data_IF_567716175493
#
_entry.id   IF_567716175493
#
_cell.length_a   1.000
_cell.length_b   1.000
_cell.length_c   1.000
_cell.angle_alpha   90.00
_cell.angle_beta   90.00
_cell.angle_gamma   90.00
#
_symmetry.space_group_name_H-M   'P 1'
#
loop_
_entity.id
_entity.type
_entity.pdbx_description
1 polymer ?
#
# COMPACT_ATOMS: atom_id res chain seq x y z
N UNK A 1 24.92 -8.69 -16.77
CA UNK A 1 24.76 -6.47 -16.30
C UNK A 1 25.52 -5.83 -15.53
N UNK A 2 26.26 -4.91 -16.15
CA UNK A 2 27.22 -4.11 -14.41
C UNK A 2 27.27 -2.75 -15.42
N UNK A 3 28.24 -1.65 -14.11
CA UNK A 3 28.44 -0.78 -14.72
C UNK A 3 29.88 -0.51 -15.53
N UNK A 4 29.39 -0.32 -17.13
CA UNK A 4 30.78 -0.17 -17.92
C UNK A 4 31.33 1.13 -17.41
N UNK A 5 32.71 0.86 -17.68
CA UNK A 5 33.64 2.23 -17.78
C UNK A 5 33.48 2.64 -19.05
N UNK A 6 33.97 4.27 -19.39
CA UNK A 6 33.55 5.17 -19.91
C UNK A 6 34.36 4.63 -21.25
N UNK A 7 35.60 3.86 -21.18
CA UNK A 7 36.55 3.68 -22.65
C UNK A 7 35.68 2.32 -23.04
N UNK A 8 34.97 1.36 -22.21
CA UNK A 8 33.91 0.48 -22.89
C UNK A 8 32.43 0.95 -23.54
N UNK A 9 32.17 2.01 -22.63
CA UNK A 9 30.97 2.79 -23.68
C UNK A 9 31.51 3.17 -25.18
N UNK A 10 32.62 4.12 -25.25
CA UNK A 10 33.05 4.48 -26.34
C UNK A 10 33.59 3.37 -27.14
N UNK A 11 33.91 2.35 -26.89
CA UNK A 11 34.17 0.79 -27.70
C UNK A 11 32.62 0.64 -28.13
N UNK A 12 31.92 0.80 -27.76
CA UNK A 12 29.78 0.28 -27.66
C UNK A 12 29.57 1.03 -29.17
N UNK A 13 29.94 2.46 -28.68
CA UNK A 13 29.55 3.53 -29.53
C UNK A 13 30.14 4.61 -29.98
N UNK A 14 30.85 3.73 -31.29
CA UNK A 14 31.90 4.55 -31.31
C UNK A 14 31.53 5.48 -32.71
N UNK A 15 30.69 5.45 -33.57
CA UNK A 15 29.85 6.38 -34.34
C UNK A 15 29.17 7.33 -33.54
N UNK A 16 28.81 7.19 -32.21
CA UNK A 16 28.27 8.37 -32.11
C UNK A 16 28.64 8.89 -30.58
N UNK A 17 30.40 9.42 -30.64
CA UNK A 17 30.91 10.07 -29.46
C UNK A 17 30.19 11.27 -29.06
N UNK A 18 29.22 11.73 -29.82
CA UNK A 18 28.54 13.23 -28.91
C UNK A 18 27.41 12.68 -28.11
N UNK A 19 26.81 11.24 -28.27
CA UNK A 19 26.27 10.92 -27.10
C UNK A 19 26.74 10.53 -26.19
N UNK A 20 27.76 10.19 -25.55
CA UNK A 20 28.63 9.88 -24.60
C UNK A 20 28.61 11.33 -23.90
N UNK A 21 29.50 12.40 -24.59
CA UNK A 21 29.68 13.74 -24.37
C UNK A 21 27.96 14.50 -23.78
N UNK A 22 27.25 13.71 -23.97
CA UNK A 22 25.95 14.20 -23.86
C UNK A 22 25.43 13.70 -22.41
N UNK A 23 25.80 12.63 -22.11
CA UNK A 23 25.63 11.99 -20.35
C UNK A 23 25.78 12.19 -19.45
N UNK A 24 27.33 13.07 -19.90
CA UNK A 24 27.97 14.36 -18.31
C UNK A 24 27.33 15.70 -19.05
N UNK A 25 27.00 16.14 -19.96
CA UNK A 25 26.11 17.79 -20.41
C UNK A 25 24.65 17.63 -19.15
N UNK A 26 24.55 16.02 -19.21
CA UNK A 26 23.04 15.97 -18.77
C UNK A 26 22.84 15.98 -17.54
N UNK A 27 24.35 14.78 -16.59
CA UNK A 27 24.25 14.85 -15.53
C UNK A 27 24.62 16.08 -14.61
N UNK A 28 25.62 16.96 -15.34
CA UNK A 28 26.04 18.31 -15.04
C UNK A 28 24.54 19.25 -14.70
N UNK A 29 23.29 19.04 -15.69
CA UNK A 29 22.06 19.54 -15.53
C UNK A 29 21.20 19.52 -14.51
N UNK A 30 21.78 17.65 -13.89
CA UNK A 30 21.11 17.59 -13.08
C UNK A 30 21.88 17.89 -11.43
N UNK A 31 20.65 18.58 -10.88
CA UNK A 31 20.74 18.94 -9.70
C UNK A 31 20.04 19.04 -8.63
N UNK A 32 19.75 17.76 -7.78
CA UNK A 32 18.70 16.80 -7.24
C UNK A 32 19.29 16.63 -6.23
N UNK A 33 19.24 17.05 -4.39
CA UNK A 33 19.31 16.76 -3.57
C UNK A 33 17.87 15.80 -2.60
N UNK A 34 18.47 14.88 -1.79
CA UNK A 34 17.40 14.48 -1.41
C UNK A 34 17.79 14.37 0.28
N UNK A 35 16.97 15.23 0.63
CA UNK A 35 16.99 14.91 2.17
C UNK A 35 16.60 13.87 3.04
N UNK A 36 16.69 12.73 3.80
CA UNK A 36 16.77 11.49 4.36
C UNK A 36 16.51 11.78 5.87
N UNK A 37 15.58 11.13 6.40
CA UNK A 37 15.22 11.12 7.87
C UNK A 37 14.39 12.18 8.59
N UNK A 38 13.46 13.24 7.70
CA UNK A 38 12.84 13.82 8.16
C UNK A 38 11.44 13.46 7.59
N UNK A 39 10.23 12.53 9.10
CA UNK A 39 9.28 12.13 8.69
C UNK A 39 8.38 13.54 8.68
N UNK A 40 7.37 13.67 7.43
CA UNK A 40 6.55 15.00 7.69
C UNK A 40 5.23 13.97 7.24
N UNK A 41 5.08 14.14 9.10
CA UNK A 41 3.31 13.86 9.24
C UNK A 41 2.18 14.58 9.31
N UNK A 42 1.30 14.64 8.77
CA UNK A 42 0.38 15.57 9.04
C UNK A 42 -0.25 15.47 10.39
N UNK A 43 -0.85 16.83 10.73
CA UNK A 43 -1.39 16.88 11.92
C UNK A 43 -2.96 16.16 12.09
N UNK A 44 -3.34 16.05 13.38
CA UNK A 44 -4.83 15.58 13.35
C UNK A 44 -5.10 16.74 14.13
N UNK A 45 -6.95 17.35 13.44
CA UNK A 45 -6.89 18.47 13.76
C UNK A 45 -8.18 17.96 15.62
N UNK A 46 -7.10 18.12 16.38
CA UNK A 46 -7.56 17.87 17.49
C UNK A 46 -8.82 18.89 18.14
N UNK A 47 -10.14 18.39 19.08
CA UNK A 47 -11.06 19.05 19.62
C UNK A 47 -10.10 20.08 20.94
N UNK A 48 -10.73 21.29 20.69
CA UNK A 48 -10.32 22.46 21.24
C UNK A 48 -9.88 21.91 23.25
N UNK A 49 -10.61 21.41 23.37
CA UNK A 49 -10.73 20.89 24.90
C UNK A 49 -9.47 20.09 25.51
N UNK A 50 -8.47 19.95 23.82
CA UNK A 50 -7.66 18.77 24.79
C UNK A 50 -6.38 19.91 24.19
N UNK A 51 -4.81 19.63 24.86
CA UNK A 51 -4.08 20.36 25.00
C UNK A 51 -3.22 19.97 23.86
N UNK A 52 -2.95 19.09 23.14
CA UNK A 52 -2.35 18.28 22.21
C UNK A 52 -2.51 16.47 21.71
N UNK A 53 -1.99 16.23 20.80
CA UNK A 53 -2.56 15.01 20.19
C UNK A 53 -2.33 13.87 21.22
N UNK A 54 -1.31 13.67 21.88
CA UNK A 54 -0.69 12.72 22.49
C UNK A 54 -2.03 12.72 23.91
N UNK A 55 -2.22 13.77 24.74
CA UNK A 55 -3.54 14.04 25.93
C UNK A 55 -5.20 13.13 25.07
N UNK A 56 -5.35 14.13 23.97
CA UNK A 56 -6.16 13.02 23.21
C UNK A 56 -6.11 11.48 22.75
N UNK A 57 -5.23 10.92 22.47
CA UNK A 57 -4.90 9.73 22.11
C UNK A 57 -5.12 9.17 23.28
N UNK A 58 -4.73 9.27 24.72
CA UNK A 58 -4.55 8.48 25.36
C UNK A 58 -6.63 8.96 26.07
N UNK A 59 -7.05 9.74 26.10
CA UNK A 59 -8.19 10.22 26.59
C UNK A 59 -9.26 9.28 25.58
N UNK A 60 -9.06 9.12 24.66
CA UNK A 60 -9.49 7.74 23.52
C UNK A 60 -9.47 6.31 23.72
N UNK A 61 -8.48 5.96 24.07
CA UNK A 61 -7.78 4.79 24.78
C UNK A 61 -8.73 4.31 26.41
N UNK A 62 -8.27 5.65 27.18
CA UNK A 62 -8.85 4.89 28.64
C UNK A 62 -10.36 4.97 28.25
N UNK A 63 -11.31 5.97 27.72
CA UNK A 63 -12.61 6.22 27.47
C UNK A 63 -13.06 4.45 26.87
N UNK A 64 -12.55 4.07 26.32
CA UNK A 64 -12.79 2.79 25.26
C UNK A 64 -12.55 1.80 26.34
N UNK A 65 -11.30 1.38 27.56
CA UNK A 65 -11.11 0.43 28.62
C UNK A 65 -12.68 -0.26 28.79
N UNK A 66 -13.93 0.40 29.29
CA UNK A 66 -14.75 -0.24 30.14
C UNK A 66 -15.79 -1.05 28.60
N UNK A 67 -15.47 -0.88 27.70
CA UNK A 67 -16.11 -1.61 26.29
C UNK A 67 -15.44 -3.07 26.39
N UNK A 68 -14.30 -2.84 26.23
CA UNK A 68 -13.27 -3.56 25.68
C UNK A 68 -12.58 -4.55 27.10
N UNK A 69 -12.55 -4.44 28.30
CA UNK A 69 -12.03 -4.83 29.73
C UNK A 69 -12.86 -4.80 30.44
N UNK A 70 -14.03 -4.47 30.48
CA UNK A 70 -14.69 -4.01 31.76
C UNK A 70 -14.17 -3.30 32.50
N UNK A 71 -13.51 -3.90 33.86
CA UNK A 71 -12.80 -3.17 34.97
C UNK A 71 -11.77 -3.05 34.29
N UNK A 72 -10.74 -1.64 34.42
CA UNK A 72 -9.32 -1.76 33.91
C UNK A 72 -8.43 -2.71 35.09
N UNK A 73 -7.66 -3.61 34.64
CA UNK A 73 -6.80 -4.29 35.67
C UNK A 73 -5.27 -3.66 35.14
N UNK A 74 -4.69 -4.00 36.34
CA UNK A 74 -3.16 -3.16 36.68
C UNK A 74 -2.36 -3.62 35.12
N UNK A 75 -2.51 -5.06 34.55
CA UNK A 75 -2.05 -5.34 33.24
C UNK A 75 -2.26 -4.31 31.70
N UNK A 76 -3.63 -3.85 31.72
CA UNK A 76 -4.30 -3.11 31.29
C UNK A 76 -3.51 -1.73 31.00
N UNK A 77 -3.35 -1.10 32.24
CA UNK A 77 -2.59 0.14 32.40
C UNK A 77 -1.77 0.26 32.22
N UNK A 78 -0.78 -0.68 32.68
CA UNK A 78 0.62 -0.67 32.51
C UNK A 78 1.06 -0.54 31.23
N UNK A 79 0.58 -2.09 30.08
CA UNK A 79 0.71 -1.91 28.79
C UNK A 79 0.45 -0.67 27.78
N UNK A 80 -1.58 0.38 28.93
CA UNK A 80 -1.27 1.29 27.60
C UNK A 80 -0.43 2.38 28.08
N UNK A 81 0.23 2.43 29.32
CA UNK A 81 0.93 3.75 29.67
C UNK A 81 2.43 3.16 28.61
N UNK A 82 2.43 1.98 28.70
CA UNK A 82 3.94 2.17 28.02
C UNK A 82 4.00 2.20 26.55
N UNK A 83 3.07 1.55 26.11
CA UNK A 83 2.72 1.43 24.55
C UNK A 83 2.32 3.16 24.04
N UNK A 84 1.73 4.08 24.63
CA UNK A 84 1.44 5.74 24.93
C UNK A 84 2.83 6.05 24.98
N UNK A 85 3.77 5.84 26.14
CA UNK A 85 4.63 6.59 25.95
C UNK A 85 5.91 6.25 25.10
N UNK A 86 5.85 5.04 24.46
CA UNK A 86 7.00 4.89 23.28
C UNK A 86 6.09 5.48 21.80
N UNK A 87 4.81 5.48 21.59
CA UNK A 87 3.98 5.99 20.75
C UNK A 87 4.68 7.81 20.99
N UNK A 88 4.15 8.31 22.10
CA UNK A 88 4.64 9.71 22.13
C UNK A 88 6.11 10.47 21.93
N UNK A 89 6.89 9.42 22.47
CA UNK A 89 8.12 9.61 22.73
C UNK A 89 9.00 9.38 20.87
N UNK A 90 8.04 8.63 19.78
CA UNK A 90 8.97 8.82 18.58
C UNK A 90 7.55 9.75 17.82
N UNK A 91 6.97 10.46 17.82
CA UNK A 91 6.43 11.34 17.30
C UNK A 91 5.08 10.95 16.56
N UNK A 92 4.37 9.91 17.29
CA UNK A 92 3.47 8.92 16.33
C UNK A 92 1.99 8.87 16.68
N UNK A 93 1.49 10.51 17.72
CA UNK A 93 0.06 10.19 18.04
C UNK A 93 -0.50 11.11 17.04
N UNK A 94 -0.27 11.98 16.71
CA UNK A 94 -1.23 12.07 15.01
C UNK A 94 -1.51 10.75 14.07
N UNK A 95 -0.41 10.45 13.54
CA UNK A 95 -0.52 8.97 12.64
C UNK A 95 -1.65 8.18 13.74
N UNK A 96 -1.55 7.90 14.76
CA UNK A 96 -2.50 7.16 15.34
C UNK A 96 -4.11 7.61 15.03
N UNK A 97 -4.25 8.70 15.70
CA UNK A 97 -5.68 9.21 15.68
C UNK A 97 -6.40 9.34 14.22
N UNK A 98 -5.04 9.79 13.23
CA UNK A 98 -5.08 9.91 11.55
C UNK A 98 -6.44 8.66 11.23
N UNK A 99 -5.52 7.59 11.37
CA UNK A 99 -5.64 6.17 11.31
C UNK A 99 -7.14 5.56 11.72
N UNK A 100 -7.11 6.05 13.49
CA UNK A 100 -8.50 5.87 14.06
C UNK A 100 -9.70 6.53 13.10
N UNK A 101 -9.23 8.06 13.07
CA UNK A 101 -10.35 8.84 12.27
C UNK A 101 -10.67 8.19 11.17
N UNK A 102 -10.68 7.78 9.89
CA UNK A 102 -10.95 7.39 8.93
C UNK A 102 -11.08 6.13 8.99
N UNK A 103 -10.47 5.00 10.10
CA UNK A 103 -11.50 3.78 10.32
C UNK A 103 -13.11 3.98 11.03
N UNK A 104 -12.91 4.94 12.06
CA UNK A 104 -14.08 5.28 12.65
C UNK A 104 -15.36 5.77 11.70
N UNK A 105 -14.65 6.78 11.12
CA UNK A 105 -15.64 7.31 9.76
C UNK A 105 -16.06 6.65 8.65
N UNK A 106 -15.40 5.22 8.31
CA UNK A 106 -15.72 4.08 7.84
C UNK A 106 -16.93 3.21 8.57
N UNK A 107 -16.45 3.24 9.93
CA UNK A 107 -17.48 2.09 10.79
C UNK A 107 -18.62 3.12 10.79
N UNK A 108 -18.83 4.30 11.09
CA UNK A 108 -19.90 4.66 11.39
C UNK A 108 -20.93 4.71 10.14
N UNK A 109 -20.49 4.75 8.79
CA UNK A 109 -21.33 4.71 7.49
C UNK A 109 -21.49 3.29 7.44
N UNK A 110 -21.31 2.57 8.22
CA UNK A 110 -21.24 0.90 7.93
C UNK A 110 -20.70 0.41 6.66
N UNK A 111 -19.13 0.98 6.35
CA UNK A 111 -18.59 0.31 5.17
C UNK A 111 -17.74 -0.43 6.02
N UNK A 112 -17.74 -1.92 5.53
CA UNK A 112 -16.63 -3.13 6.18
C UNK A 112 -15.64 -2.73 6.20
N UNK A 113 -14.82 -3.16 7.48
CA UNK A 113 -13.37 -2.63 7.71
C UNK A 113 -12.80 -3.89 8.24
N UNK A 114 -11.46 -4.78 7.78
CA UNK A 114 -11.10 -5.77 8.20
C UNK A 114 -10.54 -5.61 9.75
N UNK A 115 -10.83 -7.20 10.21
CA UNK A 115 -9.87 -6.43 11.84
C UNK A 115 -8.74 -6.29 12.26
N UNK A 116 -7.93 -6.18 11.05
CA UNK A 116 -6.06 -5.26 11.44
C UNK A 116 -5.50 -7.08 10.84
N UNK A 117 -4.19 -6.70 10.48
CA UNK A 117 -3.30 -7.53 10.17
C UNK A 117 -2.15 -7.03 10.11
N UNK A 118 -0.99 -7.56 9.95
CA UNK A 118 0.26 -7.46 10.06
C UNK A 118 1.09 -7.07 11.83
N UNK A 119 1.47 -5.98 12.32
CA UNK A 119 2.33 -6.07 13.56
C UNK A 119 1.19 -5.32 14.72
N UNK A 120 0.36 -4.29 13.86
CA UNK A 120 -0.53 -2.99 14.45
C UNK A 120 -1.56 -4.24 15.55
N UNK A 121 -1.57 -5.82 14.84
CA UNK A 121 -2.28 -6.38 16.23
C UNK A 121 -1.78 -6.20 17.39
N UNK A 122 -0.13 -6.49 17.42
CA UNK A 122 0.32 -6.25 18.74
C UNK A 122 0.44 -5.13 19.73
N UNK A 123 -0.71 -4.38 19.52
CA UNK A 123 -0.60 -3.00 20.12
C UNK A 123 -2.33 -2.74 20.49
N UNK A 124 -2.04 -2.29 22.06
CA UNK A 124 -3.37 -2.15 23.08
C UNK A 124 -4.16 -0.87 22.70
N UNK A 125 -2.88 0.17 22.08
CA UNK A 125 -3.63 1.35 21.93
C UNK A 125 -4.22 1.19 20.61
N UNK A 126 -3.73 0.36 19.79
CA UNK A 126 -4.17 -0.16 18.12
C UNK A 126 -6.06 -1.12 18.18
N UNK A 127 -5.95 -1.40 19.29
CA UNK A 127 -7.27 -2.76 20.08
C UNK A 127 -8.28 -1.53 20.66
N UNK A 128 -7.41 -0.83 21.85
CA UNK A 128 -8.53 0.27 22.08
C UNK A 128 -9.31 1.28 21.08
N UNK A 129 -8.51 1.51 20.14
CA UNK A 129 -8.68 2.50 19.22
C UNK A 129 -9.42 1.62 18.15
N UNK A 130 -10.10 0.86 17.93
CA UNK A 130 -10.59 -0.53 16.82
C UNK A 130 -10.17 -0.07 15.50
N UNK A 131 -8.81 0.14 15.71
CA UNK A 131 -8.20 -0.11 14.56
C UNK A 131 -7.93 -1.38 14.14
N UNK A 132 -7.46 -2.28 15.49
CA UNK A 132 -7.80 -3.78 14.96
C UNK A 132 -8.75 -4.70 16.17
N UNK A 133 -9.25 -5.86 15.65
CA UNK A 133 -10.40 -6.23 16.96
C UNK A 133 -9.59 -7.61 17.49
N UNK A 134 -8.59 -7.49 17.18
CA UNK A 134 -7.98 -8.66 18.47
C UNK A 134 -7.29 -7.72 19.63
N UNK A 135 -7.32 -8.69 20.54
CA UNK A 135 -6.77 -8.05 21.76
C UNK A 135 -5.46 -8.77 22.22
N UNK A 136 -4.51 -8.13 22.05
CA UNK A 136 -2.77 -8.26 22.26
C UNK A 136 -2.86 -8.91 23.60
N UNK A 137 -3.24 -8.51 24.34
CA UNK A 137 -3.10 -9.35 25.89
C UNK A 137 -3.31 -10.64 26.05
N UNK A 138 -5.04 -11.23 24.91
CA UNK A 138 -5.20 -12.34 25.38
C UNK A 138 -3.95 -13.35 24.63
N UNK A 139 -3.29 -13.26 23.40
CA UNK A 139 -2.84 -13.89 23.27
C UNK A 139 -1.29 -13.31 22.82
N UNK A 140 -0.85 -12.79 24.17
CA UNK A 140 0.68 -12.54 24.82
C UNK A 140 1.48 -11.75 23.23
N UNK A 141 0.76 -11.02 22.35
CA UNK A 141 1.87 -10.06 21.34
C UNK A 141 2.52 -8.94 21.75
N UNK A 142 3.35 -9.03 21.18
CA UNK A 142 4.73 -8.16 21.24
C UNK A 142 4.42 -6.79 20.55
N UNK A 143 4.34 -6.00 21.80
CA UNK A 143 4.52 -4.09 20.85
C UNK A 143 5.49 -3.93 20.32
N UNK A 144 6.65 -4.66 20.67
CA UNK A 144 8.22 -4.27 19.97
C UNK A 144 8.04 -4.73 18.63
N UNK A 145 7.25 -5.57 18.04
CA UNK A 145 7.06 -6.00 16.67
C UNK A 145 6.67 -5.01 15.82
N UNK A 146 6.02 -4.42 16.04
CA UNK A 146 5.22 -3.07 15.38
C UNK A 146 6.11 -1.68 15.83
N UNK A 147 6.44 -1.37 17.15
CA UNK A 147 7.42 -0.08 17.19
C UNK A 147 8.47 -0.34 18.22
N UNK A 148 9.24 -0.40 17.99
CA UNK A 148 10.83 0.13 18.69
C UNK A 148 11.61 1.13 18.47
N UNK A 149 11.83 1.47 19.52
CA UNK A 149 12.81 3.04 19.67
C UNK A 149 13.59 2.86 19.11
N UNK A 150 14.19 1.25 19.41
CA UNK A 150 16.47 1.01 18.72
C UNK A 150 15.65 0.99 17.47
N UNK A 151 14.66 0.96 16.73
CA UNK A 151 14.67 1.18 15.21
C UNK A 151 13.83 2.09 14.61
N UNK A 152 14.21 3.06 14.55
CA UNK A 152 13.15 4.00 13.87
C UNK A 152 13.20 4.10 12.74
N UNK A 153 11.94 3.81 12.65
CA UNK A 153 10.77 3.60 11.32
C UNK A 153 9.46 3.86 11.13
N UNK A 154 8.95 4.60 10.36
CA UNK A 154 7.67 4.90 10.73
C UNK A 154 6.70 3.48 10.54
N UNK A 155 5.62 3.93 11.77
CA UNK A 155 4.75 2.50 11.96
C UNK A 155 3.78 2.13 10.76
N UNK A 156 3.79 1.61 10.18
CA UNK A 156 2.99 0.38 8.99
C UNK A 156 1.70 -0.19 10.06
N UNK A 157 0.53 0.18 9.70
CA UNK A 157 -0.89 -0.33 9.76
C UNK A 157 -1.29 -0.04 8.44
N UNK A 158 -1.71 -1.70 8.30
CA UNK A 158 -2.49 -2.20 7.38
C UNK A 158 -4.15 -2.19 7.42
N UNK A 159 -4.49 -1.30 6.60
CA UNK A 159 -6.17 -1.18 6.93
C UNK A 159 -7.02 -1.99 5.40
N UNK A 160 -7.58 -2.93 5.78
CA UNK A 160 -8.38 -3.47 4.95
C UNK A 160 -9.58 -3.13 4.88
N UNK A 161 -9.84 -2.03 3.52
CA UNK A 161 -11.35 -1.66 3.53
C UNK A 161 -12.30 -2.20 2.27
N UNK A 162 -13.70 -2.44 2.73
CA UNK A 162 -14.83 -2.89 1.40
C UNK A 162 -14.28 -2.43 0.25
N UNK A 163 -13.76 -3.15 -0.87
CA UNK A 163 -13.29 -2.61 -1.99
C UNK A 163 -14.38 -1.49 -3.09
N UNK A 164 -15.72 -1.99 -2.75
CA UNK A 164 -16.70 -1.73 -3.59
C UNK A 164 -17.04 -0.03 -3.10
N UNK A 165 -16.86 0.67 -1.80
CA UNK A 165 -17.23 1.33 -0.74
C UNK A 165 -16.18 2.57 -0.59
N UNK A 166 -14.63 1.68 -0.79
CA UNK A 166 -13.28 2.80 -0.73
C UNK A 166 -13.15 3.96 -0.82
N UNK A 167 -13.78 3.99 -2.47
CA UNK A 167 -13.59 5.95 -2.58
C UNK A 167 -14.21 6.48 -1.47
N UNK A 168 -15.53 6.06 -1.04
CA UNK A 168 -16.15 6.87 0.27
C UNK A 168 -14.86 7.86 1.53
N UNK A 169 -14.36 6.68 2.07
CA UNK A 169 -13.58 6.71 3.09
C UNK A 169 -12.11 7.27 2.24
N UNK A 170 -11.63 7.89 1.29
CA UNK A 170 -10.53 8.55 0.43
C UNK A 170 -11.20 9.41 0.29
N UNK A 171 -12.87 9.95 -0.33
CA UNK A 171 -13.03 10.71 -0.38
C UNK A 171 -13.18 12.14 1.15
N UNK A 172 -13.48 10.83 2.14
CA UNK A 172 -14.16 11.86 3.76
C UNK A 172 -12.46 12.30 3.94
N UNK A 173 -11.20 11.51 3.80
CA UNK A 173 -10.03 12.14 3.96
C UNK A 173 -9.69 13.39 3.12
N UNK A 174 -9.79 13.37 2.20
CA UNK A 174 -9.36 14.42 1.28
C UNK A 174 -10.26 15.42 1.54
N UNK A 175 -11.68 15.06 2.12
CA UNK A 175 -12.31 16.54 2.40
C UNK A 175 -11.62 17.07 3.92
N UNK A 176 -10.98 16.41 4.39
CA UNK A 176 -10.26 16.67 5.80
C UNK A 176 -9.61 17.48 5.58
N UNK A 177 -8.39 17.09 5.16
CA UNK A 177 -7.18 17.29 4.55
C UNK A 177 -6.47 18.34 3.73
N UNK A 178 -7.67 18.13 2.32
CA UNK A 178 -7.44 18.80 1.25
C UNK A 178 -6.92 18.25 0.10
N UNK A 179 -7.43 18.09 -0.85
CA UNK A 179 -7.03 17.23 -2.81
C UNK A 179 -5.43 17.21 -2.84
N UNK A 180 -5.48 18.48 -2.49
CA UNK A 180 -3.88 18.61 -2.62
C UNK A 180 -2.55 18.28 -1.62
N UNK A 181 -3.42 17.50 -0.29
CA UNK A 181 -2.21 17.22 0.64
C UNK A 181 -3.09 15.00 0.53
N UNK A 182 -3.55 14.97 -0.32
CA UNK A 182 -4.10 13.31 -0.26
C UNK A 182 -3.73 13.01 -1.82
N UNK A 183 -2.90 11.83 -2.02
CA UNK A 183 -3.01 11.37 -3.13
C UNK A 183 -2.58 9.92 -2.78
N UNK A 184 -3.02 8.90 -4.10
CA UNK A 184 -2.75 7.76 -4.22
C UNK A 184 -1.25 7.30 -4.40
N UNK A 185 -0.87 6.52 -3.88
CA UNK A 185 0.55 5.79 -4.74
C UNK A 185 -0.09 5.47 -6.29
N UNK A 186 1.03 6.08 -7.21
CA UNK A 186 0.86 5.35 -8.26
C UNK A 186 0.84 4.27 -8.80
N UNK A 187 0.53 3.01 -8.63
CA UNK A 187 0.78 2.00 -9.48
C UNK A 187 -0.06 1.81 -10.45
N UNK A 188 0.30 1.78 -11.34
CA UNK A 188 -0.97 1.34 -12.93
C UNK A 188 0.01 0.05 -13.54
N UNK A 189 -1.14 -0.98 -12.71
CA UNK A 189 -1.09 -2.30 -12.83
C UNK A 189 -2.09 -2.41 -14.54
N UNK A 190 -1.77 -2.28 -15.46
CA UNK A 190 -2.26 -2.86 -16.43
C UNK A 190 -2.45 -4.13 -16.74
N UNK A 191 -3.50 -5.85 -17.16
CA UNK A 191 -3.76 -6.43 -17.65
C UNK A 191 -2.93 -6.70 -18.80
N UNK A 192 -1.30 -7.32 -19.17
CA UNK A 192 -1.44 -6.97 -20.33
C UNK A 192 -1.99 -8.69 -21.17
N UNK A 193 -1.98 -8.42 -22.60
CA UNK A 193 -2.63 -9.61 -23.30
C UNK A 193 -2.66 -10.56 -22.71
N UNK A 194 -1.63 -11.21 -22.50
CA UNK A 194 -0.77 -12.38 -22.42
C UNK A 194 -1.35 -12.38 -20.77
N UNK A 195 -1.26 -11.97 -19.89
CA UNK A 195 -1.33 -12.49 -18.72
C UNK A 195 -3.13 -12.25 -18.58
N UNK A 196 -3.87 -11.21 -18.72
CA UNK A 196 -5.18 -11.12 -18.98
C UNK A 196 -5.74 -12.94 -19.47
N UNK A 197 -4.78 -13.18 -20.76
CA UNK A 197 -5.79 -14.70 -21.13
C UNK A 197 -5.38 -15.70 -20.27
N UNK A 198 -3.95 -15.77 -19.53
CA UNK A 198 -3.61 -16.65 -18.49
C UNK A 198 -4.83 -16.76 -16.82
N UNK A 199 -4.94 -15.19 -16.67
CA UNK A 199 -5.85 -15.64 -15.74
C UNK A 199 -7.34 -15.50 -16.12
N UNK A 200 -7.99 -15.28 -17.35
CA UNK A 200 -8.97 -16.14 -17.73
C UNK A 200 -9.27 -17.65 -18.02
N UNK A 201 -7.92 -18.04 -18.58
CA UNK A 201 -8.09 -19.20 -18.84
C UNK A 201 -8.21 -20.27 -17.30
N UNK A 202 -7.23 -20.04 -16.52
CA UNK A 202 -7.38 -20.21 -15.14
C UNK A 202 -9.19 -20.44 -14.34
N UNK A 203 -9.67 -18.78 -14.74
CA UNK A 203 -11.63 -18.64 -14.08
C UNK A 203 -11.77 -19.96 -14.93
N UNK A 204 -11.97 -20.18 -16.18
CA UNK A 204 -12.86 -21.01 -17.04
C UNK A 204 -12.10 -22.84 -16.85
N UNK A 205 -11.40 -22.88 -15.91
CA UNK A 205 -10.96 -23.83 -15.39
C UNK A 205 -10.05 -24.76 -17.14
N UNK A 206 -9.71 -23.85 -17.59
CA UNK A 206 -8.66 -24.39 -18.91
C UNK A 206 -7.45 -25.12 -18.33
N UNK A 207 -6.57 -25.91 -19.07
CA UNK A 207 -5.48 -26.20 -19.05
C UNK A 207 -4.45 -25.79 -19.07
N UNK A 208 -3.19 -25.45 -18.19
CA UNK A 208 -2.23 -24.79 -18.48
C UNK A 208 -1.63 -24.81 -19.75
N UNK A 209 -1.64 -26.09 -20.12
CA UNK A 209 -0.96 -26.23 -21.54
C UNK A 209 -1.60 -25.45 -22.56
N UNK A 210 -2.79 -25.83 -22.89
CA UNK A 210 -4.02 -25.21 -23.77
C UNK A 210 -3.61 -23.74 -23.57
N UNK A 211 -4.12 -22.96 -22.83
CA UNK A 211 -3.61 -21.44 -22.14
C UNK A 211 -2.41 -21.06 -22.82
N UNK A 212 -1.20 -21.81 -22.46
CA UNK A 212 0.01 -21.25 -23.12
C UNK A 212 0.23 -21.46 -24.37
N UNK A 213 -0.25 -22.54 -25.35
CA UNK A 213 0.05 -22.08 -26.65
C UNK A 213 -0.65 -21.27 -27.21
N UNK A 214 -2.19 -21.00 -26.99
CA UNK A 214 -2.82 -19.89 -27.40
C UNK A 214 -1.92 -18.18 -26.81
N UNK A 215 -1.55 -18.12 -25.48
CA UNK A 215 -0.28 -17.27 -25.23
C UNK A 215 0.90 -17.00 -26.16
N UNK A 216 1.35 -18.08 -26.33
CA UNK A 216 2.37 -18.26 -27.69
C UNK A 216 1.97 -17.48 -29.13
N UNK A 217 0.78 -17.65 -29.29
CA UNK A 217 0.45 -17.17 -30.59
C UNK A 217 0.65 -15.53 -30.60
N UNK A 218 0.62 -14.95 -29.50
CA UNK A 218 0.19 -13.33 -29.09
C UNK A 218 1.88 -12.65 -29.25
N UNK A 219 2.37 -12.02 -30.73
CA UNK A 219 3.50 -11.48 -30.24
C UNK A 219 3.99 -10.59 -29.22
N UNK A 220 5.22 -10.67 -29.09
CA UNK A 220 6.06 -10.09 -28.12
C UNK A 220 6.56 -8.92 -28.53
N UNK A 221 5.42 -8.13 -27.95
CA UNK A 221 5.75 -6.68 -28.34
C UNK A 221 5.26 -5.44 -27.08
N UNK A 222 5.56 -4.82 -26.57
CA UNK A 222 5.25 -3.89 -25.29
C UNK A 222 4.13 -3.28 -26.06
N UNK A 223 3.02 -2.79 -24.89
CA UNK A 223 1.66 -2.85 -24.94
C UNK A 223 1.17 -3.18 -26.25
N UNK A 224 1.20 -4.82 -26.87
CA UNK A 224 0.48 -5.49 -26.40
C UNK A 224 -1.09 -5.31 -26.70
N UNK A 225 -1.85 -5.23 -26.96
CA UNK A 225 -3.37 -5.93 -27.12
C UNK A 225 -4.05 -7.24 -27.54
N UNK A 226 -5.16 -7.86 -26.84
CA UNK A 226 -5.77 -8.20 -27.56
C UNK A 226 -6.14 -8.26 -28.94
N UNK A 227 -6.65 -6.88 -28.85
CA UNK A 227 -6.97 -6.30 -30.45
C UNK A 227 -6.02 -6.13 -31.36
N UNK A 228 -5.33 -5.79 -30.90
CA UNK A 228 -3.84 -5.76 -31.89
C UNK A 228 -3.08 -7.34 -32.13
N UNK A 229 -2.78 -8.14 -30.90
CA UNK A 229 -2.97 -9.34 -32.11
C UNK A 229 -3.72 -9.97 -32.48
N UNK A 230 -5.41 -9.74 -32.65
CA UNK A 230 -6.20 -10.37 -33.77
C UNK A 230 -6.19 -9.91 -34.84
N UNK A 231 -5.10 -8.45 -34.91
CA UNK A 231 -4.68 -7.84 -36.16
C UNK A 231 -3.73 -8.50 -37.29
N UNK A 232 -2.85 -8.88 -35.97
CA UNK A 232 -1.53 -9.18 -36.57
C UNK A 232 -0.88 -10.65 -36.77
N UNK A 233 -1.59 -11.12 -35.67
CA UNK A 233 -1.17 -13.09 -35.51
C UNK A 233 -2.33 -12.93 -36.35
N UNK A 234 -2.04 -13.91 -37.18
CA UNK A 234 -2.83 -14.81 -38.57
C UNK A 234 -3.49 -16.04 -37.63
N UNK A 235 -2.23 -16.88 -36.91
CA UNK A 235 -2.66 -17.80 -36.25
C UNK A 235 -3.02 -17.78 -35.20
N UNK A 236 -3.07 -16.57 -34.48
CA UNK A 236 -4.13 -15.99 -33.42
C UNK A 236 -5.23 -16.09 -33.27
N UNK A 237 -5.58 -15.19 -34.85
CA UNK A 237 -6.96 -15.42 -35.36
C UNK A 237 -7.77 -16.34 -35.84
N UNK A 238 -7.31 -17.58 -36.01
CA UNK A 238 -7.37 -19.00 -36.91
C UNK A 238 -7.85 -19.55 -35.71
N UNK A 239 -7.14 -19.64 -34.38
CA UNK A 239 -7.20 -20.23 -33.51
C UNK A 239 -8.46 -19.86 -33.17
N UNK A 240 -8.86 -18.93 -32.71
CA UNK A 240 -10.06 -17.80 -32.19
C UNK A 240 -11.07 -17.97 -32.86
N UNK A 241 -11.00 -18.31 -34.42
CA UNK A 241 -12.32 -18.97 -35.27
C UNK A 241 -12.62 -20.39 -35.47
N UNK A 242 -11.40 -20.68 -34.82
CA UNK A 242 -11.82 -22.09 -35.56
C UNK A 242 -12.45 -23.20 -33.73
N UNK A 243 -11.85 -22.53 -32.33
CA UNK A 243 -12.36 -23.27 -31.10
C UNK A 243 -12.95 -22.50 -30.46
N UNK A 244 -14.39 -22.69 -29.82
CA UNK A 244 -15.27 -22.09 -29.67
C UNK A 244 -14.96 -21.41 -27.82
N UNK A 245 -14.05 -22.66 -27.25
CA UNK A 245 -13.09 -22.69 -25.85
C UNK A 245 -12.65 -21.36 -26.08
N UNK A 246 -12.29 -20.98 -26.93
CA UNK A 246 -10.64 -19.85 -27.32
C UNK A 246 -11.44 -18.56 -28.17
N UNK A 247 -13.01 -18.80 -28.23
CA UNK A 247 -13.60 -17.77 -28.01
C UNK A 247 -14.18 -17.05 -27.03
N UNK A 248 -14.64 -18.16 -26.31
CA UNK A 248 -14.96 -17.86 -24.51
C UNK A 248 -14.11 -17.19 -23.73
N UNK A 249 -12.57 -17.31 -24.11
CA UNK A 249 -11.63 -16.70 -23.53
C UNK A 249 -11.22 -15.85 -23.51
N UNK A 250 -11.30 -15.28 -25.55
CA UNK A 250 -11.14 -14.24 -25.54
C UNK A 250 -11.76 -12.78 -25.59
#
# INVERSE_FOLDING_TARGET
>A
YYLKSPEEMAGLFPEFPEALANTEKIAERCNVDFTFGELQLPYYPIPKDFKDAAVYLRHLCESAIPSHYGEVSEKVKNRLDYELGIIHSMGFDDYFLIVWDFIRAAKEKEIPVGPGRGSAAGSIVSYLLGITDLDPLTYDLLFERFLNPERVTMPDIDVDICYVRRKEVIDYVKNLYGDDHVAQIVTFGTFAARGAIRDVGRVLAMSFGDVSEIVTLIPEEPKMTIRKAMKESADFRATYDANPQVKKLI
#
